data_IF_933895586167
#
_entry.id   IF_933895586167
#
_cell.length_a   1.000
_cell.length_b   1.000
_cell.length_c   1.000
_cell.angle_alpha   90.00
_cell.angle_beta   90.00
_cell.angle_gamma   90.00
#
_symmetry.space_group_name_H-M   'P 1'
#
loop_
_entity.id
_entity.type
_entity.pdbx_description
1 polymer ?
#
# COMPACT_ATOMS: atom_id res chain seq x y z
N UNK A 1 -14.67 -12.60 -63.38
CA UNK A 1 -13.29 -12.07 -63.99
C UNK A 1 -13.11 -11.14 -63.19
N UNK A 2 -12.19 -11.38 -62.02
CA UNK A 2 -11.37 -10.17 -61.36
C UNK A 2 -10.18 -9.29 -62.03
N UNK A 3 -10.96 -7.91 -62.05
CA UNK A 3 -10.41 -6.84 -62.43
C UNK A 3 -9.60 -5.98 -61.84
N UNK A 4 -8.49 -6.09 -61.16
CA UNK A 4 -6.99 -5.97 -60.74
C UNK A 4 -7.19 -4.12 -61.26
N UNK A 5 -7.21 -3.69 -60.17
CA UNK A 5 -6.82 -2.04 -60.37
C UNK A 5 -5.79 -1.61 -59.00
N UNK A 6 -4.67 -1.96 -59.58
CA UNK A 6 -3.31 -1.03 -58.87
C UNK A 6 -3.67 0.11 -59.19
N UNK A 7 -3.43 1.04 -57.77
CA UNK A 7 -2.75 2.48 -57.46
C UNK A 7 -3.24 2.39 -56.26
N UNK A 8 -2.44 1.97 -55.06
CA UNK A 8 -1.96 3.18 -54.39
C UNK A 8 -1.06 2.54 -53.48
N UNK A 9 0.21 2.65 -53.89
CA UNK A 9 1.47 2.51 -52.95
C UNK A 9 1.55 3.54 -51.68
N UNK A 10 0.94 4.41 -52.01
CA UNK A 10 0.61 5.00 -50.64
C UNK A 10 -0.45 4.75 -49.73
N UNK A 11 -1.10 3.83 -49.71
CA UNK A 11 -2.47 2.87 -49.00
C UNK A 11 -1.44 1.91 -47.78
N UNK A 12 -0.84 1.29 -48.16
CA UNK A 12 0.33 0.70 -47.41
C UNK A 12 1.30 1.38 -46.48
N UNK A 13 1.82 2.22 -47.02
CA UNK A 13 3.04 2.99 -45.88
C UNK A 13 2.17 3.91 -44.99
N UNK A 14 1.05 4.77 -45.32
CA UNK A 14 -0.22 5.23 -44.24
C UNK A 14 -0.64 4.57 -43.18
N UNK A 15 -0.75 2.89 -43.29
CA UNK A 15 -1.86 2.09 -42.83
C UNK A 15 -0.75 2.13 -41.49
N UNK A 16 0.71 1.86 -42.22
CA UNK A 16 1.98 1.32 -41.25
C UNK A 16 2.22 2.36 -40.68
N UNK A 17 2.20 3.70 -40.95
CA UNK A 17 2.19 4.80 -40.20
C UNK A 17 1.54 4.86 -39.18
N UNK A 18 -0.10 4.82 -39.32
CA UNK A 18 -0.98 5.10 -38.43
C UNK A 18 -1.07 4.03 -37.64
N UNK A 19 -0.33 2.50 -37.89
CA UNK A 19 -0.31 1.84 -36.98
C UNK A 19 0.87 1.76 -35.93
N UNK A 20 1.93 1.98 -36.28
CA UNK A 20 3.17 2.60 -35.72
C UNK A 20 2.91 3.75 -34.37
N UNK A 21 2.00 4.92 -34.40
CA UNK A 21 1.85 5.74 -34.05
C UNK A 21 1.07 5.63 -32.59
N UNK A 22 -0.10 4.47 -33.57
CA UNK A 22 -1.14 3.99 -32.25
C UNK A 22 -0.49 2.88 -31.59
N UNK A 23 0.77 2.35 -31.49
CA UNK A 23 1.89 1.97 -31.12
C UNK A 23 2.54 2.18 -29.97
N UNK A 24 2.76 3.69 -30.32
CA UNK A 24 3.45 4.51 -29.30
C UNK A 24 2.86 5.11 -28.74
N UNK A 25 1.39 5.34 -28.65
CA UNK A 25 0.82 5.92 -28.51
C UNK A 25 0.09 5.52 -27.10
N UNK A 26 0.34 4.11 -26.92
CA UNK A 26 -0.09 2.63 -25.86
C UNK A 26 1.10 2.98 -25.08
N UNK A 27 2.31 3.21 -25.44
CA UNK A 27 3.65 2.80 -24.66
C UNK A 27 3.67 4.07 -23.95
N UNK A 28 3.15 5.14 -23.79
CA UNK A 28 3.14 6.39 -22.76
C UNK A 28 1.90 5.93 -21.77
N UNK A 29 1.12 5.04 -21.46
CA UNK A 29 -0.17 4.72 -20.72
C UNK A 29 0.60 3.69 -19.46
N UNK A 30 2.24 3.69 -19.19
CA UNK A 30 2.53 2.42 -18.58
C UNK A 30 3.46 2.88 -17.56
N UNK A 31 3.42 3.99 -16.42
CA UNK A 31 4.75 4.01 -15.77
C UNK A 31 4.00 5.37 -15.23
N UNK A 32 2.95 5.00 -14.59
CA UNK A 32 2.00 5.80 -13.23
C UNK A 32 3.11 5.25 -11.81
N UNK A 33 3.93 5.61 -11.33
CA UNK A 33 4.60 5.24 -10.08
C UNK A 33 3.77 5.46 -8.94
N UNK A 34 2.80 4.69 -8.47
CA UNK A 34 2.33 4.68 -7.34
C UNK A 34 2.74 5.83 -6.73
N UNK A 35 2.20 6.98 -6.00
CA UNK A 35 3.06 8.41 -5.55
C UNK A 35 3.09 7.15 -3.91
N UNK A 36 4.16 7.65 -3.08
CA UNK A 36 3.98 7.73 -1.77
C UNK A 36 2.74 7.44 -0.81
N UNK A 37 2.05 8.41 -1.23
CA UNK A 37 1.04 8.47 -0.58
C UNK A 37 0.05 7.22 -0.82
N UNK A 38 -0.31 7.29 -2.12
CA UNK A 38 -1.07 6.30 -2.57
C UNK A 38 -0.79 4.57 -2.31
N UNK A 39 0.68 4.12 -2.04
CA UNK A 39 1.50 2.97 -1.05
C UNK A 39 0.72 3.07 0.24
N UNK A 40 1.03 4.07 0.65
CA UNK A 40 0.24 4.16 2.23
C UNK A 40 -0.90 3.99 2.64
N UNK A 41 -1.78 4.28 1.59
CA UNK A 41 -3.22 3.80 1.86
C UNK A 41 -3.50 2.38 1.59
N UNK A 42 -2.65 1.69 0.93
CA UNK A 42 -2.72 0.32 0.29
C UNK A 42 -2.40 -0.26 1.88
N UNK A 43 -1.18 0.37 2.21
CA UNK A 43 -0.88 -0.60 3.13
C UNK A 43 -1.58 -0.60 4.43
N UNK A 44 -2.30 0.85 4.68
CA UNK A 44 -3.17 0.46 6.03
C UNK A 44 -4.42 -0.11 5.37
N UNK A 45 -4.82 -0.22 4.41
CA UNK A 45 -5.93 -1.30 4.15
C UNK A 45 -5.73 -2.65 4.09
N UNK A 46 -4.53 -2.86 3.54
CA UNK A 46 -3.63 -4.01 4.16
C UNK A 46 -3.59 -4.83 5.90
N UNK A 47 -3.16 -3.45 6.38
CA UNK A 47 -2.97 -3.70 7.57
C UNK A 47 -4.15 -4.08 8.55
N UNK A 48 -5.46 -3.28 8.57
CA UNK A 48 -6.56 -2.84 8.79
C UNK A 48 -7.19 -4.02 8.44
N UNK A 49 -7.54 -4.25 7.01
CA UNK A 49 -8.11 -5.78 6.70
C UNK A 49 -7.44 -6.95 7.40
N UNK A 50 -6.21 -7.39 7.55
CA UNK A 50 -6.05 -8.14 8.24
C UNK A 50 -5.51 -8.38 9.86
N UNK A 51 -5.54 -7.62 10.44
CA UNK A 51 -5.36 -7.44 11.74
C UNK A 51 -6.30 -6.14 12.79
N UNK A 52 -7.35 -5.82 12.02
CA UNK A 52 -8.34 -4.81 12.46
C UNK A 52 -8.67 -5.38 13.89
N UNK A 53 -9.22 -6.75 14.38
CA UNK A 53 -9.86 -7.14 15.18
C UNK A 53 -8.56 -7.61 16.45
N UNK A 54 -6.94 -7.20 15.99
CA UNK A 54 -6.16 -7.09 17.35
C UNK A 54 -5.78 -5.78 17.31
N UNK A 55 -6.38 -4.97 16.90
CA UNK A 55 -5.89 -3.94 17.28
C UNK A 55 -7.22 -2.52 17.52
N UNK A 56 -8.28 -2.78 17.51
CA UNK A 56 -8.92 -2.27 17.93
C UNK A 56 -9.22 -2.61 19.99
N UNK A 57 -9.93 -1.12 20.32
CA UNK A 57 -10.38 -1.62 21.90
C UNK A 57 -11.02 -2.99 21.97
N UNK A 58 -11.73 -3.15 23.60
CA UNK A 58 -10.69 -2.69 24.77
C UNK A 58 -9.19 -3.35 24.83
N UNK A 59 -8.60 -2.20 25.43
CA UNK A 59 -7.26 -2.56 25.68
C UNK A 59 -6.70 -4.07 26.42
N UNK A 60 -7.60 -4.35 27.23
CA UNK A 60 -7.47 -5.93 27.66
C UNK A 60 -7.90 -6.78 26.95
N UNK A 61 -6.74 -7.95 27.16
CA UNK A 61 -6.95 -9.10 26.39
C UNK A 61 -5.80 -8.76 25.19
N UNK A 62 -4.71 -9.21 24.91
CA UNK A 62 -3.87 -8.90 23.32
C UNK A 62 -3.79 -10.28 22.96
N UNK A 63 -4.86 -10.75 22.21
CA UNK A 63 -4.83 -12.11 21.22
C UNK A 63 -3.47 -12.05 20.09
N UNK A 64 -2.79 -12.75 20.10
CA UNK A 64 -1.84 -13.26 19.61
C UNK A 64 -2.27 -13.29 17.99
N UNK A 65 -2.04 -12.36 17.29
CA UNK A 65 -2.21 -12.08 15.72
C UNK A 65 -2.19 -13.50 15.14
N UNK A 66 -3.05 -13.16 13.61
CA UNK A 66 -2.54 -14.16 13.05
C UNK A 66 -2.12 -13.99 11.87
N UNK A 67 -1.45 -15.39 11.18
CA UNK A 67 -0.31 -15.39 10.30
C UNK A 67 -0.70 -14.24 9.34
N UNK A 68 -2.08 -14.00 8.78
CA UNK A 68 -1.97 -12.76 8.20
C UNK A 68 -1.70 -11.80 8.72
N UNK A 69 -1.69 -11.25 9.76
CA UNK A 69 -2.06 -10.00 10.28
C UNK A 69 -0.22 -9.91 10.65
N UNK A 70 0.60 -11.16 10.73
CA UNK A 70 1.75 -10.64 11.22
C UNK A 70 2.34 -10.56 9.84
N UNK A 71 1.84 -11.05 8.99
CA UNK A 71 2.41 -10.86 6.89
C UNK A 71 2.47 -9.45 6.67
N UNK A 72 1.06 -8.93 6.97
CA UNK A 72 0.77 -7.69 6.64
C UNK A 72 1.99 -6.86 7.31
N UNK A 73 2.16 -6.92 8.44
CA UNK A 73 2.60 -6.35 10.07
C UNK A 73 4.13 -6.02 9.21
N UNK A 74 4.69 -7.36 8.43
CA UNK A 74 6.10 -7.38 7.71
C UNK A 74 6.06 -6.89 6.69
N UNK A 75 5.87 -5.90 6.08
CA UNK A 75 5.33 -5.60 4.60
C UNK A 75 5.32 -4.24 4.55
N UNK A 76 4.06 -3.67 5.49
CA UNK A 76 3.65 -2.28 5.32
C UNK A 76 4.79 -1.23 5.92
N UNK A 77 4.68 -0.53 5.49
CA UNK A 77 5.72 1.54 5.90
C UNK A 77 4.88 1.58 6.98
N UNK A 78 5.50 1.28 8.10
CA UNK A 78 5.78 1.54 9.71
C UNK A 78 5.71 3.18 9.64
N UNK A 79 6.75 3.67 9.09
CA UNK A 79 6.63 4.92 8.94
C UNK A 79 6.00 6.16 8.66
N UNK A 80 5.23 5.47 7.12
CA UNK A 80 4.00 6.27 7.00
C UNK A 80 2.62 5.83 7.74
N UNK A 81 2.47 4.90 7.87
CA UNK A 81 1.05 4.43 8.83
C UNK A 81 1.13 4.94 9.92
N UNK A 82 2.71 4.91 10.91
CA UNK A 82 2.42 6.52 11.90
C UNK A 82 2.66 7.87 11.36
N UNK A 83 2.61 8.44 10.37
CA UNK A 83 2.54 9.42 10.10
C UNK A 83 0.94 9.63 10.29
N UNK A 84 0.32 8.77 9.92
CA UNK A 84 -1.78 8.73 9.77
C UNK A 84 -1.78 8.53 11.39
N UNK A 85 -1.13 8.39 12.51
CA UNK A 85 -1.75 8.40 13.68
C UNK A 85 -2.02 9.76 14.55
N UNK A 86 -2.95 10.16 14.21
CA UNK A 86 -3.87 11.37 15.16
C UNK A 86 -4.22 10.98 16.41
N UNK A 87 -4.98 12.11 17.54
CA UNK A 87 -5.38 11.94 18.59
C UNK A 87 -6.37 11.42 18.38
N UNK A 88 -7.16 11.28 17.39
CA UNK A 88 -8.59 11.17 16.90
C UNK A 88 -8.89 9.60 16.34
N UNK A 89 -7.12 9.50 15.62
CA UNK A 89 -7.09 7.92 15.70
C UNK A 89 -6.82 6.71 16.49
N UNK A 90 -6.11 7.63 17.53
CA UNK A 90 -6.17 6.71 18.87
C UNK A 90 -7.13 6.68 19.20
N UNK A 91 -8.40 6.94 19.22
CA UNK A 91 -9.68 6.80 19.84
C UNK A 91 -10.12 5.43 19.17
N UNK A 92 -10.00 4.99 18.44
CA UNK A 92 -10.39 3.76 17.47
C UNK A 92 -9.36 2.53 17.43
N UNK A 93 -7.96 3.24 17.46
CA UNK A 93 -6.75 2.36 17.74
C UNK A 93 -6.40 1.79 18.41
N UNK A 94 -6.16 1.09 19.55
CA UNK A 94 -5.58 0.51 20.92
C UNK A 94 -4.05 0.63 20.27
N UNK A 95 -3.28 1.73 20.50
CA UNK A 95 -1.82 1.56 20.39
C UNK A 95 -1.23 0.82 21.12
N UNK A 96 -1.52 0.39 22.55
CA UNK A 96 -0.99 -0.49 23.40
C UNK A 96 -1.34 -2.09 22.47
N UNK A 97 -1.91 -2.49 21.64
CA UNK A 97 -2.42 -3.93 21.02
C UNK A 97 -1.30 -2.83 19.85
N UNK A 98 -1.58 -2.33 19.48
CA UNK A 98 -0.76 -2.11 18.13
C UNK A 98 0.99 -2.26 18.42
N UNK A 99 1.58 -1.80 20.04
CA UNK A 99 3.06 -2.15 19.90
C UNK A 99 2.91 -3.82 20.69
N UNK A 100 1.86 -4.47 21.01
CA UNK A 100 2.06 -5.86 20.98
C UNK A 100 1.87 -6.58 19.95
N UNK A 101 0.94 -6.40 19.01
CA UNK A 101 1.11 -7.26 17.62
C UNK A 101 2.57 -6.63 16.63
N UNK A 102 2.96 -5.73 16.79
CA UNK A 102 4.74 -5.05 15.97
C UNK A 102 5.06 -5.92 16.98
N UNK A 103 5.52 -6.37 17.98
CA UNK A 103 6.43 -7.13 18.67
C UNK A 103 6.36 -8.31 18.51
N UNK A 104 4.91 -8.92 18.70
CA UNK A 104 4.94 -10.42 18.70
C UNK A 104 5.40 -10.69 17.12
N UNK A 105 5.34 -9.77 16.27
CA UNK A 105 5.13 -10.00 14.46
C UNK A 105 6.52 -9.93 14.14
N UNK A 106 7.36 -9.80 14.88
CA UNK A 106 9.04 -9.32 15.05
C UNK A 106 9.23 -8.19 14.71
N UNK A 107 8.56 -7.09 14.56
CA UNK A 107 9.21 -5.89 13.94
C UNK A 107 8.31 -4.69 15.01
N UNK A 108 8.95 -4.67 16.41
CA UNK A 108 8.83 -4.04 17.51
C UNK A 108 8.70 -2.23 16.50
N UNK A 109 7.81 -1.80 16.94
CA UNK A 109 8.27 -0.11 17.19
C UNK A 109 9.23 0.28 18.27
N UNK A 110 9.92 1.46 18.10
CA UNK A 110 11.37 1.68 18.63
C UNK A 110 10.72 2.23 20.11
N UNK A 111 11.33 2.03 20.99
CA UNK A 111 11.12 1.88 22.27
C UNK A 111 11.13 3.82 22.44
N UNK A 112 10.54 4.57 22.97
CA UNK A 112 10.94 5.73 23.15
C UNK A 112 10.84 6.91 22.19
N UNK A 113 10.55 6.36 20.95
CA UNK A 113 10.34 6.79 20.11
C UNK A 113 8.26 7.28 19.45
N UNK A 114 8.26 8.04 18.82
CA UNK A 114 6.75 8.56 18.50
C UNK A 114 6.35 7.74 17.18
N UNK A 115 5.00 7.70 17.33
CA UNK A 115 4.19 7.10 15.96
C UNK A 115 3.37 7.88 15.68
N UNK A 116 3.19 9.17 15.20
CA UNK A 116 2.07 10.19 14.96
C UNK A 116 1.86 10.39 16.65
N UNK A 117 0.98 10.57 16.66
CA UNK A 117 0.79 11.12 18.05
C UNK A 117 1.28 10.47 19.49
N UNK A 118 1.53 9.42 18.94
CA UNK A 118 1.12 8.15 20.17
C UNK A 118 2.64 8.19 20.82
N UNK A 119 3.23 8.31 21.61
CA UNK A 119 4.23 7.79 22.72
C UNK A 119 5.04 6.03 23.04
N UNK A 120 5.72 5.97 22.28
CA UNK A 120 6.06 4.36 22.28
C UNK A 120 6.59 4.64 23.76
N UNK A 121 6.17 3.27 24.58
CA UNK A 121 6.49 3.07 25.73
C UNK A 121 7.84 2.35 25.77
N UNK A 122 9.04 2.98 26.44
CA UNK A 122 10.20 2.76 26.28
C UNK A 122 10.10 1.30 27.53
N UNK A 123 11.12 0.42 27.33
CA UNK A 123 11.70 -0.28 28.56
C UNK A 123 11.57 0.48 30.00
N UNK A 124 10.93 0.06 31.28
CA UNK A 124 10.94 0.69 32.42
C UNK A 124 12.17 -0.04 32.94
N UNK A 125 13.84 0.34 32.50
CA UNK A 125 14.55 0.21 33.26
C UNK A 125 14.58 0.68 35.00
#
# INVERSE_FOLDING_TARGET
MARLIASSSSSAAVCFVVLLIIAMAMAAAATVSPSAADKCEKDLDLLMGSCEGYLRFPAEAKAAPSRACCGAVRRVDVGCLCGMVTPEVEQYVCMDKAVYVAAYCHRPLLPGSYCGSYHVPGPVV
#
